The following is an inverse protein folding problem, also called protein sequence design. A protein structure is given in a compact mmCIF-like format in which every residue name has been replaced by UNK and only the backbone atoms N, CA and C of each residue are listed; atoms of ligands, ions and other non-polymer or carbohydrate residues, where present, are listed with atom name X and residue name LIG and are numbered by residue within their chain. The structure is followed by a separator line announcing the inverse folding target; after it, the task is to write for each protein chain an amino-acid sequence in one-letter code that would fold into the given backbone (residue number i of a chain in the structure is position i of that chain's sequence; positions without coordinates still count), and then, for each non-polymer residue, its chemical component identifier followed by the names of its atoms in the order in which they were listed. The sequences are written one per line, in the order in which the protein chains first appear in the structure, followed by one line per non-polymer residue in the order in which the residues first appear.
data_IF_838599332094
#
_entry.id   IF_838599332094
#
_cell.length_a   1.000
_cell.length_b   1.000
_cell.length_c   1.000
_cell.angle_alpha   90.00
_cell.angle_beta   90.00
_cell.angle_gamma   90.00
#
_symmetry.space_group_name_H-M   'P 1'
#
loop_
_entity.id
_entity.type
_entity.pdbx_description
1 polymer ?
#
# COMPACT_ATOMS: atom_id res chain seq x y z
N UNK A 1 -9.87 -22.80 -11.50
CA UNK A 1 -10.63 -21.63 -11.14
C UNK A 1 -9.95 -20.66 -11.84
N UNK A 2 -9.70 -19.64 -12.78
CA UNK A 2 -9.14 -18.62 -13.20
C UNK A 2 -8.91 -17.27 -12.07
N UNK A 3 -7.90 -17.42 -11.44
CA UNK A 3 -7.79 -16.41 -10.51
C UNK A 3 -7.22 -14.33 -11.05
N UNK A 4 -7.81 -14.64 -11.86
CA UNK A 4 -7.72 -13.30 -12.72
C UNK A 4 -8.41 -12.44 -12.48
N UNK A 5 -10.30 -12.39 -12.15
CA UNK A 5 -10.96 -11.65 -11.89
C UNK A 5 -11.52 -11.54 -10.76
N UNK A 6 -10.64 -11.38 -10.16
CA UNK A 6 -11.11 -10.93 -8.69
C UNK A 6 -11.32 -9.59 -8.18
N UNK A 7 -13.01 -8.76 -8.23
CA UNK A 7 -12.85 -7.44 -8.56
C UNK A 7 -12.07 -6.76 -6.97
N UNK A 8 -11.63 -7.80 -5.46
CA UNK A 8 -11.89 -6.91 -4.65
C UNK A 8 -9.89 -7.16 -4.85
N UNK A 9 -9.34 -8.40 -5.42
CA UNK A 9 -7.96 -8.55 -5.39
C UNK A 9 -7.50 -6.97 -6.59
N UNK A 10 -7.93 -6.62 -7.64
CA UNK A 10 -7.88 -5.78 -8.60
C UNK A 10 -8.03 -4.45 -7.88
N UNK A 11 -9.06 -3.86 -7.02
CA UNK A 11 -9.57 -2.94 -6.02
C UNK A 11 -8.19 -2.95 -4.92
N UNK A 12 -7.42 -3.77 -4.47
CA UNK A 12 -6.75 -3.73 -3.82
C UNK A 12 -5.34 -3.40 -4.42
N UNK A 13 -5.21 -3.75 -5.13
CA UNK A 13 -3.75 -3.33 -6.10
C UNK A 13 -3.85 -2.22 -6.61
N UNK A 14 -4.82 -1.51 -7.44
CA UNK A 14 -5.72 -0.14 -7.77
C UNK A 14 -5.06 1.04 -6.11
N UNK A 15 -5.76 0.42 -4.72
CA UNK A 15 -5.61 1.43 -3.99
C UNK A 15 -4.23 1.86 -3.38
N UNK A 16 -3.24 0.39 -3.65
CA UNK A 16 -2.02 0.53 -3.15
C UNK A 16 -1.19 1.17 -4.01
N UNK A 17 -1.33 0.66 -5.28
CA UNK A 17 -0.22 1.66 -6.29
C UNK A 17 -0.74 2.90 -6.26
N UNK A 18 -2.06 3.28 -5.89
CA UNK A 18 -2.24 4.98 -6.13
C UNK A 18 -1.15 5.74 -4.55
N UNK A 19 -1.70 4.68 -3.42
CA UNK A 19 -0.77 4.99 -2.23
C UNK A 19 0.26 5.43 -2.49
N UNK A 20 1.67 4.07 -3.19
CA UNK A 20 2.77 4.57 -3.38
C UNK A 20 2.68 5.63 -4.26
N UNK A 21 2.66 5.66 -5.62
CA UNK A 21 2.48 7.34 -6.22
C UNK A 21 2.44 8.47 -5.51
N UNK A 22 1.67 8.36 -4.36
CA UNK A 22 1.19 9.52 -3.88
C UNK A 22 2.56 9.93 -3.26
N UNK A 23 2.40 8.62 -2.35
CA UNK A 23 4.08 8.64 -1.05
C UNK A 23 5.72 8.93 -1.75
N UNK A 24 5.37 8.48 -3.25
CA UNK A 24 6.84 8.75 -4.20
C UNK A 24 6.64 10.57 -4.56
N UNK A 25 5.17 10.82 -5.21
CA UNK A 25 5.25 12.01 -5.24
C UNK A 25 5.77 12.99 -3.85
N UNK A 26 5.28 13.09 -2.66
CA UNK A 26 5.74 13.28 -1.45
C UNK A 26 7.39 12.99 -1.29
N UNK A 27 8.24 11.75 -1.53
CA UNK A 27 9.76 11.72 -1.68
C UNK A 27 10.35 12.50 -2.15
N UNK A 28 9.62 12.59 -3.73
CA UNK A 28 10.58 13.49 -4.46
C UNK A 28 10.60 14.86 -4.53
N UNK A 29 9.35 15.80 -3.07
CA UNK A 29 9.77 17.18 -2.89
C UNK A 29 9.96 17.29 -1.77
N UNK A 30 10.44 16.47 -1.04
CA UNK A 30 11.02 16.52 0.31
C UNK A 30 12.46 15.92 0.50
N UNK A 31 13.33 17.41 0.87
CA UNK A 31 15.32 17.54 0.88
C UNK A 31 15.55 16.53 2.03
N UNK A 32 14.89 15.83 3.10
CA UNK A 32 15.65 15.48 4.06
C UNK A 32 15.53 13.78 4.11
N UNK A 33 15.14 13.39 3.11
CA UNK A 33 15.11 12.10 3.28
C UNK A 33 14.14 10.99 4.10
N UNK A 34 13.28 11.74 5.04
CA UNK A 34 12.16 11.35 6.24
C UNK A 34 11.54 10.29 4.91
N UNK A 35 11.20 10.26 4.10
CA UNK A 35 9.84 9.20 3.09
C UNK A 35 10.55 7.85 3.28
N UNK A 36 11.77 7.41 2.97
CA UNK A 36 12.56 6.72 2.76
C UNK A 36 12.66 5.88 4.00
N UNK A 37 12.13 5.90 5.12
CA UNK A 37 11.90 5.24 6.30
C UNK A 37 10.60 4.48 5.97
N UNK A 38 9.73 4.69 4.96
CA UNK A 38 8.53 4.21 4.90
C UNK A 38 8.80 3.13 3.55
N UNK A 39 9.82 3.31 3.08
CA UNK A 39 10.54 2.52 1.72
C UNK A 39 10.23 0.73 2.27
N UNK A 40 10.87 -0.06 3.09
CA UNK A 40 10.76 -1.33 3.89
C UNK A 40 9.53 -1.80 3.65
N UNK A 41 8.35 -1.06 4.36
CA UNK A 41 7.04 -1.35 4.19
C UNK A 41 6.62 -1.63 3.46
N UNK A 42 6.20 -0.47 1.94
CA UNK A 42 6.10 -0.02 0.94
C UNK A 42 6.69 -1.30 0.29
N UNK A 43 7.90 -2.08 0.19
CA UNK A 43 8.65 -2.80 -1.21
C UNK A 43 7.79 -4.09 -0.62
N UNK A 44 7.93 -4.13 1.13
CA UNK A 44 7.26 -5.95 1.28
C UNK A 44 5.90 -5.65 0.76
N UNK A 45 5.07 -4.67 0.75
CA UNK A 45 3.81 -4.71 0.54
C UNK A 45 3.45 -5.13 -0.97
N UNK A 46 4.81 -3.86 -2.05
CA UNK A 46 4.34 -4.36 -3.33
C UNK A 46 4.89 -6.16 -3.84
N UNK A 47 5.53 -6.50 -3.15
CA UNK A 47 5.96 -8.12 -3.30
C UNK A 47 5.21 -9.03 -3.15
N UNK A 48 4.11 -8.74 -2.09
CA UNK A 48 3.10 -9.31 -1.64
C UNK A 48 1.95 -9.74 -3.00
N UNK A 49 1.42 -8.26 -3.34
CA UNK A 49 0.65 -8.14 -4.37
C UNK A 49 1.28 -8.27 -5.54
N UNK A 50 2.52 -8.09 -6.07
CA UNK A 50 2.70 -8.84 -7.34
C UNK A 50 2.88 -7.33 -7.88
N UNK A 51 3.11 -6.49 -7.44
CA UNK A 51 3.36 -4.77 -8.48
C UNK A 51 4.82 -4.80 -8.43
N UNK A 52 5.11 -3.70 -9.16
CA UNK A 52 6.63 -3.17 -9.25
C UNK A 52 6.39 -1.82 -8.16
N UNK A 53 7.47 -1.83 -7.13
CA UNK A 53 7.63 -0.43 -6.45
C UNK A 53 8.02 0.68 -7.51
N UNK A 54 7.78 1.59 -7.52
CA UNK A 54 7.71 3.16 -8.58
C UNK A 54 7.49 2.92 -10.00
N UNK A 55 6.23 2.18 -9.78
CA UNK A 55 5.56 1.73 -10.96
C UNK A 55 4.66 2.94 -11.38
N UNK A 56 4.31 3.18 -12.88
CA UNK A 56 4.09 4.22 -13.83
C UNK A 56 2.68 4.10 -12.82
N UNK A 57 2.16 5.56 -12.57
CA UNK A 57 0.66 5.39 -12.21
C UNK A 57 -0.21 6.58 -12.53
N UNK A 58 -0.68 6.44 -13.75
CA UNK A 58 -1.73 7.48 -14.90
C UNK A 58 -2.85 8.01 -13.49
N UNK A 59 -3.23 8.38 -13.13
CA UNK A 59 -4.30 9.04 -12.17
C UNK A 59 -4.08 10.00 -11.18
N UNK A 60 -5.10 9.98 -10.53
CA UNK A 60 -5.29 11.53 -9.59
C UNK A 60 -4.52 11.19 -8.00
N UNK A 61 -3.12 12.20 -7.64
CA UNK A 61 -2.87 11.71 -6.73
C UNK A 61 -3.37 12.86 -5.09
N UNK A 62 -4.14 13.49 -5.16
CA UNK A 62 -5.05 13.72 -4.74
C UNK A 62 -5.56 13.43 -4.05
N UNK A 63 -5.17 12.62 -2.83
CA UNK A 63 -5.44 11.48 -1.96
C UNK A 63 -4.86 11.40 -0.85
N UNK A 64 -5.45 10.89 0.59
CA UNK A 64 -4.32 10.38 1.08
C UNK A 64 -3.70 9.20 1.58
N UNK A 65 -2.54 9.16 1.59
CA UNK A 65 -2.29 7.96 0.59
C UNK A 65 -2.15 7.06 2.39
N UNK A 66 -2.50 7.06 3.33
CA UNK A 66 -3.33 6.58 4.56
C UNK A 66 -4.18 6.04 4.55
N UNK A 67 -5.14 6.66 4.43
CA UNK A 67 -6.70 6.53 4.36
C UNK A 67 -6.77 5.08 3.19
N UNK A 68 -6.22 5.22 1.62
CA UNK A 68 -6.13 4.30 0.82
C UNK A 68 -5.39 3.05 1.15
N UNK A 69 -4.07 2.86 2.28
CA UNK A 69 -3.81 1.75 2.32
C UNK A 69 -4.47 1.23 3.60
N UNK A 70 -5.60 1.97 4.41
CA UNK A 70 -6.57 1.07 5.29
C UNK A 70 -7.61 0.82 4.65
N UNK A 71 -8.13 1.41 3.52
CA UNK A 71 -9.18 0.57 2.94
C UNK A 71 -9.00 -0.56 2.15
N UNK A 72 -7.67 -0.66 1.86
CA UNK A 72 -6.54 -2.06 1.49
C UNK A 72 -6.91 -2.88 2.44
N UNK A 73 -6.32 -2.11 3.47
CA UNK A 73 -6.45 -3.24 4.85
C UNK A 73 -8.11 -3.97 5.59
N UNK A 74 -8.99 -3.22 5.22
CA UNK A 74 -10.24 -3.55 5.61
C UNK A 74 -10.85 -4.58 4.25
N UNK A 75 -10.39 -4.29 3.12
CA UNK A 75 -10.43 -5.44 1.79
C UNK A 75 -9.62 -7.00 2.01
N UNK A 76 -8.68 -6.64 2.76
CA UNK A 76 -7.96 -7.69 2.78
C UNK A 76 -8.40 -8.52 3.73
N UNK A 77 -9.02 -7.97 5.19
CA UNK A 77 -9.89 -8.75 6.03
C UNK A 77 -11.16 -9.55 5.30
N UNK A 78 -11.85 -9.36 4.86
CA UNK A 78 -12.88 -9.96 4.07
C UNK A 78 -12.43 -10.63 2.85
N UNK A 79 -11.56 -10.20 1.98
CA UNK A 79 -11.17 -11.06 1.09
C UNK A 79 -11.32 -13.12 1.31
N UNK A 80 -12.34 -12.84 0.38
CA UNK A 80 -11.92 -14.86 0.86
C UNK A 80 -10.92 -15.33 -0.47
N UNK A 81 -10.10 -16.21 0.64
CA UNK A 81 -9.03 -17.14 0.00
C UNK A 81 -9.11 -18.70 0.52
N UNK A 82 -8.29 -19.15 -0.56
CA UNK A 82 -8.08 -20.53 -0.15
C UNK A 82 -7.41 -21.27 0.59
N UNK A 83 -7.32 -21.76 1.39
CA UNK A 83 -6.70 -22.64 2.90
C UNK A 83 -5.63 -21.94 2.08
N UNK A 84 -4.64 -22.35 1.43
CA UNK A 84 -3.65 -22.24 0.95
C UNK A 84 -2.75 -20.98 0.86
N UNK A 85 -3.69 -19.93 0.31
CA UNK A 85 -3.75 -17.95 0.80
C UNK A 85 -3.78 -17.66 1.80
N UNK A 86 -4.03 -18.37 2.83
CA UNK A 86 -4.96 -18.11 4.34
C UNK A 86 -3.08 -16.91 4.94
N UNK A 87 -1.91 -17.78 4.38
CA UNK A 87 -0.86 -17.09 5.37
C UNK A 87 -0.68 -15.77 4.27
N UNK A 88 -0.90 -15.92 2.93
CA UNK A 88 -0.53 -14.41 2.32
C UNK A 88 -1.35 -13.96 2.54
N UNK A 89 -2.99 -13.49 3.16
CA UNK A 89 -3.77 -12.85 3.40
C UNK A 89 -3.36 -12.33 4.68
N UNK A 90 -3.16 -13.08 5.19
CA UNK A 90 -2.75 -12.31 6.78
C UNK A 90 -1.48 -11.48 6.63
N UNK A 91 -0.13 -11.87 5.90
CA UNK A 91 1.02 -11.21 5.85
C UNK A 91 0.58 -10.14 5.02
N UNK A 92 -0.38 -10.15 4.08
CA UNK A 92 -0.87 -8.59 3.29
C UNK A 92 -1.78 -7.76 4.07
N UNK A 93 -2.00 -8.25 5.18
CA UNK A 93 -3.27 -7.35 6.10
C UNK A 93 -1.74 -6.79 7.12
N UNK A 94 -1.29 -7.50 7.98
CA UNK A 94 0.18 -7.25 8.34
C UNK A 94 0.45 -6.12 7.71
N UNK A 95 1.15 -6.47 6.61
CA UNK A 95 2.11 -5.16 5.86
C UNK A 95 1.31 -3.85 5.13
N UNK A 96 0.21 -4.20 5.12
CA UNK A 96 -0.87 -2.74 5.04
C UNK A 96 -0.60 -1.81 6.14
N UNK A 97 -1.00 -2.63 7.68
CA UNK A 97 -1.34 -2.15 9.08
C UNK A 97 0.18 -1.25 9.00
N UNK A 98 0.89 -1.91 8.96
CA UNK A 98 2.20 -1.61 9.30
C UNK A 98 2.63 -0.45 8.45
N UNK A 99 2.71 -0.45 6.88
CA UNK A 99 2.75 0.80 6.11
C UNK A 99 2.20 1.91 6.32
N UNK A 100 0.80 1.76 6.66
CA UNK A 100 -0.25 2.50 7.29
C UNK A 100 0.45 3.49 8.86
N UNK A 101 0.70 2.63 9.29
CA UNK A 101 1.25 3.56 10.55
C UNK A 101 2.74 3.84 10.09
N UNK A 102 4.12 3.82 9.16
CA UNK A 102 4.80 4.42 9.02
C UNK A 102 4.40 5.63 8.30
N UNK A 103 3.78 5.49 7.62
CA UNK A 103 3.69 6.83 6.85
C UNK A 103 2.63 7.77 7.56
N UNK A 104 1.95 7.34 8.94
CA UNK A 104 1.67 8.51 9.38
C UNK A 104 3.27 9.25 10.64
N UNK A 105 3.94 7.87 10.91
CA UNK A 105 4.91 8.70 11.76
C UNK A 105 5.87 9.82 10.90
N UNK A 106 6.01 9.26 9.75
CA UNK A 106 6.95 10.19 8.98
C UNK A 106 5.85 11.33 8.76
N UNK A 107 4.75 11.47 8.47
CA UNK A 107 4.00 12.60 8.27
C UNK A 107 3.49 13.11 9.57
N UNK A 108 3.68 13.06 10.79
CA UNK A 108 2.74 13.41 12.28
C UNK A 108 4.27 14.00 12.25
N UNK A 109 5.49 13.34 12.43
CA UNK A 109 6.96 14.03 12.78
C UNK A 109 7.34 15.64 11.77
N UNK A 110 6.40 15.89 10.92
CA UNK A 110 6.47 16.96 10.53
C UNK A 110 5.50 18.28 10.35
N UNK A 111 4.43 17.71 11.62
CA UNK A 111 3.53 18.72 12.11
C UNK A 111 4.05 19.10 13.64
N UNK A 112 5.39 19.27 14.23
CA UNK A 112 5.59 19.42 15.64
C UNK A 112 6.59 20.71 15.10
#
# INVERSE_FOLDING_TARGET
MNTHDDPVRRRLVDLVTRAEAIVEAMESTTLDGRWAMTAFGRYRLCALLGIAPYGIYEGDLEADPVALIEEAAGLADVLEVSLEEVSWRLALGDALRTAATDIRMVRDAHDV
#
